data_IF_881611291597
#
_entry.id   IF_881611291597
#
_cell.length_a   1.000
_cell.length_b   1.000
_cell.length_c   1.000
_cell.angle_alpha   90.00
_cell.angle_beta   90.00
_cell.angle_gamma   90.00
#
_symmetry.space_group_name_H-M   'P 1'
#
loop_
_entity.id
_entity.type
_entity.pdbx_description
1 polymer ?
#
# COMPACT_ATOMS: atom_id res chain seq x y z
N UNK A 1 -8.92 1.86 31.09
CA UNK A 1 -8.94 1.42 29.93
C UNK A 1 -10.05 0.92 29.54
N UNK A 2 -11.24 1.80 29.75
CA UNK A 2 -12.87 1.83 29.60
C UNK A 2 -13.93 2.45 29.25
N UNK A 3 -13.29 2.37 27.93
CA UNK A 3 -14.06 3.77 26.76
C UNK A 3 -15.02 3.06 25.53
N UNK A 4 -15.26 1.85 25.75
CA UNK A 4 -16.41 1.38 24.75
C UNK A 4 -16.18 -0.10 25.14
N UNK A 5 -17.81 -0.01 25.57
CA UNK A 5 -18.46 -1.22 26.21
C UNK A 5 -17.82 -2.62 25.68
N UNK A 6 -17.07 -3.11 25.46
CA UNK A 6 -16.18 -4.16 25.29
C UNK A 6 -16.11 -4.37 23.06
N UNK A 7 -17.17 -2.93 22.53
CA UNK A 7 -16.99 -2.86 21.36
C UNK A 7 -15.93 -2.36 20.58
N UNK A 8 -15.60 -2.83 19.42
CA UNK A 8 -14.42 -1.98 18.42
C UNK A 8 -15.14 -0.49 17.81
N UNK A 9 -14.68 0.56 18.07
CA UNK A 9 -15.43 1.81 17.69
C UNK A 9 -15.15 1.69 16.28
N UNK A 10 -16.66 2.18 15.26
CA UNK A 10 -16.29 2.06 13.81
C UNK A 10 -16.41 3.26 13.17
N UNK A 11 -14.94 3.90 14.09
CA UNK A 11 -14.57 4.86 13.92
C UNK A 11 -13.03 5.52 13.74
N UNK A 12 -12.81 6.23 12.66
CA UNK A 12 -11.21 6.44 12.32
C UNK A 12 -10.27 6.81 13.10
N UNK A 13 -11.15 7.80 13.85
CA UNK A 13 -10.03 8.49 14.66
C UNK A 13 -10.26 8.26 16.49
N UNK A 14 -11.20 7.28 16.36
CA UNK A 14 -11.53 6.61 17.63
C UNK A 14 -10.53 5.46 17.89
N UNK A 15 -10.52 4.58 16.56
CA UNK A 15 -9.33 3.95 16.52
C UNK A 15 -8.02 4.00 16.51
N UNK A 16 -7.67 5.25 16.16
CA UNK A 16 -6.61 5.69 16.36
C UNK A 16 -6.02 6.24 17.66
N UNK A 17 -6.63 6.48 18.15
CA UNK A 17 -6.51 6.56 19.65
C UNK A 17 -6.48 5.70 20.82
N UNK A 18 -6.64 4.54 20.30
CA UNK A 18 -6.22 2.91 20.59
C UNK A 18 -5.17 2.89 20.69
N UNK A 19 -4.33 2.54 22.26
CA UNK A 19 -3.12 1.99 22.34
C UNK A 19 -2.49 1.36 21.24
N UNK A 20 -1.80 1.34 20.30
CA UNK A 20 -0.66 0.55 19.41
C UNK A 20 -0.99 0.40 18.09
N UNK A 21 -2.57 1.36 18.33
CA UNK A 21 -3.50 1.49 16.85
C UNK A 21 -2.74 2.78 15.96
N UNK A 22 -2.05 2.46 15.52
CA UNK A 22 -1.70 3.86 13.64
C UNK A 22 -2.54 3.79 12.75
N UNK A 23 -2.55 4.87 12.14
CA UNK A 23 -3.47 5.35 10.83
C UNK A 23 -3.74 3.92 9.96
N UNK A 24 -2.77 3.14 9.57
CA UNK A 24 -2.65 1.97 9.12
C UNK A 24 -3.70 0.60 9.76
N UNK A 25 -3.43 0.84 10.58
CA UNK A 25 -3.95 -0.18 11.47
C UNK A 25 -5.66 -0.20 11.60
N UNK A 26 -5.78 1.04 12.25
CA UNK A 26 -7.44 2.02 11.72
C UNK A 26 -7.88 1.47 10.77
N UNK A 27 -7.25 2.18 9.69
CA UNK A 27 -8.26 1.83 8.58
C UNK A 27 -8.39 0.54 7.66
N UNK A 28 -7.21 -0.47 8.33
CA UNK A 28 -7.66 -2.12 8.26
C UNK A 28 -8.87 -2.48 8.96
N UNK A 29 -8.61 -2.23 10.16
CA UNK A 29 -9.56 -2.61 10.82
C UNK A 29 -11.23 -1.77 10.06
N UNK A 30 -11.49 -0.69 9.96
CA UNK A 30 -12.35 0.09 9.07
C UNK A 30 -12.66 -0.50 7.82
N UNK A 31 -11.77 -1.15 7.18
CA UNK A 31 -12.15 -1.89 5.65
C UNK A 31 -12.58 -3.27 6.28
N UNK A 32 -12.12 -4.08 6.79
CA UNK A 32 -12.35 -5.24 7.46
C UNK A 32 -13.53 -5.71 8.21
N UNK A 33 -13.51 -4.84 9.20
CA UNK A 33 -14.84 -5.16 10.07
C UNK A 33 -16.08 -4.51 9.59
N UNK A 34 -15.91 -3.16 9.04
CA UNK A 34 -17.08 -2.35 9.22
C UNK A 34 -17.33 -1.92 7.55
N UNK A 35 -16.80 -3.20 6.31
CA UNK A 35 -16.88 -2.96 5.17
C UNK A 35 -16.68 -1.08 4.71
N UNK A 36 -16.16 -0.35 5.38
CA UNK A 36 -15.75 1.13 5.05
C UNK A 36 -14.33 1.75 3.94
N UNK A 37 -14.47 1.85 2.83
CA UNK A 37 -13.45 1.88 1.64
C UNK A 37 -12.47 2.35 2.49
N UNK A 38 -11.26 1.89 2.34
CA UNK A 38 -10.16 2.18 2.45
C UNK A 38 -9.10 2.06 1.46
N UNK A 39 -7.98 2.39 1.31
CA UNK A 39 -6.39 2.56 0.91
C UNK A 39 -5.70 1.94 1.42
N UNK A 40 -5.54 1.26 2.64
CA UNK A 40 -4.27 1.42 3.81
C UNK A 40 -3.06 1.52 2.91
N UNK A 41 -2.18 2.29 3.04
CA UNK A 41 -0.54 1.88 2.29
C UNK A 41 0.69 1.07 2.87
N UNK A 42 0.93 -0.12 2.81
CA UNK A 42 1.83 -0.49 3.17
C UNK A 42 3.44 -0.41 2.53
N UNK A 43 4.52 -0.71 3.10
CA UNK A 43 5.77 -0.87 2.35
C UNK A 43 5.67 -1.87 1.03
N UNK A 44 4.73 -2.72 0.91
CA UNK A 44 4.65 -3.41 -0.48
C UNK A 44 3.74 -2.41 -1.32
N UNK A 45 2.98 -1.76 -1.04
CA UNK A 45 1.99 -1.00 -1.97
C UNK A 45 2.53 0.46 -1.95
N UNK A 46 3.60 0.98 -1.20
CA UNK A 46 4.23 1.93 -1.55
C UNK A 46 5.44 1.63 -2.67
N UNK A 47 6.33 0.40 -2.57
CA UNK A 47 7.31 0.12 -3.58
C UNK A 47 6.80 0.14 -5.20
N UNK A 48 5.09 -0.77 -4.86
CA UNK A 48 4.69 -0.86 -6.14
C UNK A 48 4.07 -0.18 -7.19
N UNK A 49 3.61 0.92 -6.09
CA UNK A 49 2.86 1.93 -6.91
C UNK A 49 4.35 2.84 -7.30
N UNK A 50 5.67 3.09 -6.89
CA UNK A 50 6.72 3.94 -7.39
C UNK A 50 6.97 2.57 -8.37
N UNK A 51 7.21 1.44 -8.10
CA UNK A 51 7.25 0.77 -9.54
C UNK A 51 6.47 0.57 -10.82
N UNK A 52 4.98 0.83 -10.50
CA UNK A 52 4.48 0.92 -11.63
C UNK A 52 4.09 2.39 -12.23
N UNK A 53 4.76 3.52 -11.50
CA UNK A 53 4.87 4.70 -12.08
C UNK A 53 3.34 5.18 -11.56
N UNK A 54 2.43 4.39 -10.78
CA UNK A 54 1.19 5.22 -9.88
C UNK A 54 1.58 6.10 -8.80
N UNK A 55 2.43 6.28 -8.82
CA UNK A 55 3.02 7.78 -7.11
C UNK A 55 4.28 7.95 -7.73
N UNK A 56 4.76 9.37 -7.24
CA UNK A 56 6.60 9.52 -6.90
C UNK A 56 6.28 10.08 -5.29
N UNK A 57 5.66 9.88 -4.40
CA UNK A 57 5.31 10.35 -3.15
C UNK A 57 6.38 9.51 -2.30
N UNK A 58 6.88 10.81 -1.90
CA UNK A 58 7.56 10.92 -0.84
C UNK A 58 7.73 10.01 1.08
N UNK A 59 6.16 9.69 0.44
CA UNK A 59 5.89 9.25 2.27
C UNK A 59 4.23 8.17 1.74
N UNK A 60 3.85 7.72 3.14
CA UNK A 60 2.64 6.85 2.76
C UNK A 60 1.59 7.69 2.64
N UNK A 61 1.58 8.50 2.60
CA UNK A 61 0.58 9.89 3.34
C UNK A 61 0.02 10.04 1.92
N UNK A 62 1.36 10.54 1.16
CA UNK A 62 0.68 11.00 -0.86
C UNK A 62 0.52 9.74 -1.09
N UNK A 63 1.45 8.62 -1.45
CA UNK A 63 0.75 7.50 -1.82
C UNK A 63 -0.59 7.35 -2.27
N UNK A 64 -0.90 7.21 -1.07
CA UNK A 64 -2.58 7.07 -0.62
C UNK A 64 -3.29 7.58 -1.53
N UNK A 65 -2.90 8.87 -1.36
CA UNK A 65 -3.72 10.05 -1.81
C UNK A 65 -3.96 10.03 -3.08
N UNK A 66 -2.75 9.53 -3.93
CA UNK A 66 -2.38 8.93 -5.75
C UNK A 66 -3.29 7.72 -5.96
N UNK A 67 -3.29 6.85 -4.93
CA UNK A 67 -3.91 5.61 -5.28
C UNK A 67 -4.97 6.11 -4.96
N UNK A 68 -5.96 6.62 -4.03
CA UNK A 68 -7.28 7.27 -4.10
C UNK A 68 -7.78 7.83 -5.27
N UNK A 69 -7.07 8.27 -6.04
CA UNK A 69 -7.73 9.01 -7.69
C UNK A 69 -7.37 7.94 -8.19
N UNK A 70 -5.99 7.11 -8.88
CA UNK A 70 -6.12 6.64 -9.46
C UNK A 70 -7.37 5.51 -9.95
N UNK A 71 -7.22 4.64 -8.37
CA UNK A 71 -8.66 3.56 -8.77
C UNK A 71 -9.99 3.75 -7.86
N UNK A 72 -10.66 3.15 -8.62
CA UNK A 72 -12.49 3.56 -8.09
C UNK A 72 -12.58 3.06 -6.74
N UNK A 73 -13.56 4.38 -5.75
CA UNK A 73 -13.46 3.69 -4.19
C UNK A 73 -14.09 2.10 -3.94
N UNK A 74 -15.14 1.64 -4.45
CA UNK A 74 -15.56 0.56 -4.47
C UNK A 74 -14.27 -0.67 -4.37
N UNK A 75 -13.17 -0.78 -5.51
CA UNK A 75 -12.10 -1.67 -5.68
C UNK A 75 -11.33 -1.45 -4.23
N UNK A 76 -10.88 -0.03 -3.07
CA UNK A 76 -9.64 -0.37 -2.58
C UNK A 76 -9.31 -0.99 -1.57
N UNK A 77 -10.38 -2.01 -1.45
CA UNK A 77 -10.13 -2.80 -0.01
C UNK A 77 -9.64 -3.98 -0.72
N UNK A 78 -10.15 -4.59 -2.14
CA UNK A 78 -9.92 -5.45 -2.49
C UNK A 78 -8.41 -5.51 -3.03
N UNK A 79 -8.65 -4.20 -3.76
CA UNK A 79 -6.89 -3.58 -4.55
C UNK A 79 -5.79 -3.78 -3.30
N UNK A 80 -6.26 -3.26 -2.37
CA UNK A 80 -4.86 -3.26 -1.49
C UNK A 80 -4.88 -4.76 -0.71
N UNK A 81 -5.39 -5.91 -0.87
CA UNK A 81 -5.13 -7.20 -0.73
C UNK A 81 -3.93 -7.96 -1.95
N UNK A 82 -4.68 -7.71 -2.55
CA UNK A 82 -3.98 -8.18 -4.53
C UNK A 82 -2.43 -7.63 -4.78
N UNK A 83 -2.50 -6.49 -4.26
CA UNK A 83 -1.07 -5.53 -4.38
C UNK A 83 -0.08 -5.89 -3.62
N UNK A 84 -0.46 -6.08 -2.29
CA UNK A 84 0.04 -6.80 -1.36
C UNK A 84 0.54 -8.22 -1.15
N UNK A 85 -0.01 -9.24 -2.06
CA UNK A 85 0.12 -10.51 -1.85
C UNK A 85 0.61 -10.63 -3.83
N UNK A 86 0.62 -9.77 -4.99
CA UNK A 86 1.31 -9.73 -5.52
C UNK A 86 3.16 -9.05 -5.26
N UNK A 87 2.99 -8.19 -4.81
CA UNK A 87 4.56 -7.74 -3.97
C UNK A 87 5.16 -8.59 -3.03
N UNK A 88 4.57 -10.00 -2.60
CA UNK A 88 4.71 -10.90 -2.40
C UNK A 88 5.75 -11.91 -3.04
N UNK A 89 4.95 -12.28 -3.70
CA UNK A 89 5.04 -13.34 -5.11
C UNK A 89 5.84 -12.73 -5.98
N UNK A 90 5.53 -11.46 -6.44
CA UNK A 90 5.99 -11.18 -8.18
C UNK A 90 7.16 -10.50 -7.94
N UNK A 91 7.16 -8.98 -6.94
CA UNK A 91 7.51 -8.00 -7.14
C UNK A 91 8.69 -7.67 -5.57
N UNK A 92 9.20 -9.04 -5.46
CA UNK A 92 10.48 -8.57 -4.18
C UNK A 92 10.87 -7.25 -4.02
N UNK A 93 11.38 -6.63 -2.80
CA UNK A 93 11.82 -5.53 -2.60
C UNK A 93 13.53 -5.88 -2.91
N UNK A 94 14.27 -6.67 -3.14
CA UNK A 94 15.44 -6.93 -3.25
C UNK A 94 15.93 -7.78 -4.69
N UNK A 95 16.86 -8.09 -5.35
CA UNK A 95 17.06 -8.71 -6.35
C UNK A 95 16.50 -8.88 -7.38
N UNK A 96 15.52 -7.59 -7.65
CA UNK A 96 13.91 -7.88 -8.29
C UNK A 96 14.39 -7.43 -9.72
N UNK A 97 14.14 -8.19 -10.83
CA UNK A 97 14.72 -7.89 -12.42
C UNK A 97 12.85 -7.27 -12.44
N UNK A 98 12.93 -6.13 -13.22
CA UNK A 98 11.49 -5.17 -13.45
C UNK A 98 11.12 -5.63 -14.24
N UNK A 99 12.27 -6.39 -15.37
CA UNK A 99 11.74 -6.40 -16.75
C UNK A 99 11.16 -8.19 -16.76
N UNK A 100 11.22 -9.25 -15.87
CA UNK A 100 10.72 -10.25 -16.00
C UNK A 100 9.62 -10.40 -15.22
N UNK A 101 9.32 -8.82 -14.41
CA UNK A 101 8.16 -8.82 -13.59
C UNK A 101 6.56 -8.94 -14.53
N UNK A 102 5.69 -9.35 -14.12
CA UNK A 102 4.85 -9.40 -14.82
C UNK A 102 3.69 -8.08 -15.16
N UNK A 103 4.04 -7.09 -14.34
CA UNK A 103 3.29 -6.14 -14.26
C UNK A 103 3.98 -4.65 -14.71
N UNK A 104 5.49 -4.85 -13.36
CA UNK A 104 6.38 -3.79 -13.78
C UNK A 104 7.31 -3.46 -15.08
N UNK A 105 7.16 -5.11 -16.14
CA UNK A 105 7.76 -5.30 -17.53
C UNK A 105 7.33 -4.43 -18.63
N UNK A 106 5.77 -4.20 -17.94
CA UNK A 106 5.29 -2.87 -19.00
C UNK A 106 4.55 -1.62 -18.40
N UNK A 107 4.67 -1.52 -16.80
CA UNK A 107 3.92 -0.38 -16.08
C UNK A 107 5.28 0.41 -15.98
N UNK A 108 6.41 0.07 -15.77
CA UNK A 108 7.62 0.54 -15.31
C UNK A 108 7.99 1.54 -16.50
N UNK A 109 8.42 3.03 -15.88
CA UNK A 109 9.41 3.57 -16.68
C UNK A 109 10.75 3.48 -17.05
N UNK A 110 10.90 3.61 -18.37
CA UNK A 110 13.25 3.54 -18.43
C UNK A 110 13.42 4.15 -17.18
N UNK A 111 13.08 4.83 -17.11
CA UNK A 111 14.23 5.71 -15.42
C UNK A 111 14.16 4.92 -14.31
N UNK A 112 12.77 4.24 -13.50
CA UNK A 112 12.63 3.51 -12.82
C UNK A 112 13.27 2.35 -12.85
N UNK A 113 13.33 1.76 -14.03
CA UNK A 113 13.99 0.65 -15.01
C UNK A 113 15.65 0.85 -14.54
N UNK A 114 16.36 2.22 -14.89
CA UNK A 114 17.47 1.98 -14.92
C UNK A 114 18.09 2.30 -13.38
N UNK A 115 17.14 3.33 -12.68
CA UNK A 115 17.46 3.19 -11.10
C UNK A 115 17.71 1.97 -10.17
N UNK A 116 16.29 1.35 -10.11
CA UNK A 116 16.55 -0.08 -10.00
C UNK A 116 18.18 -1.34 -10.23
N UNK A 117 17.97 -1.10 -11.59
CA UNK A 117 19.44 -2.11 -11.86
C UNK A 117 20.46 -1.27 -11.08
N UNK A 118 21.18 0.33 -11.11
CA UNK A 118 21.97 0.68 -10.42
C UNK A 118 22.14 0.70 -8.89
N UNK A 119 20.61 0.16 -8.09
CA UNK A 119 20.70 -0.05 -6.84
C UNK A 119 20.59 -1.44 -6.31
N UNK A 120 20.46 -2.18 -7.26
CA UNK A 120 20.75 -3.99 -7.25
C UNK A 120 22.71 -3.85 -7.11
N UNK A 121 23.30 -3.37 -7.44
CA UNK A 121 24.28 -3.81 -7.06
C UNK A 121 25.08 -3.10 -5.45
N UNK A 122 25.78 -4.62 -4.63
CA UNK A 122 25.86 -4.13 -3.43
C UNK A 122 27.24 -3.34 -3.73
N UNK A 123 27.66 -2.48 -2.74
CA UNK A 123 28.45 -2.01 -2.62
C UNK A 123 29.50 -2.82 -1.79
#
# INVERSE_FOLDING_TARGET
LEHHDGEVPADLVALEKLPGVGHKTASVVMAQAFGVPSFPVDTHIHRLAARWNLSNGRNVEQTERDLKKVFPRDSWNKLHLQIIYFGREHCPARGHSLADCPICGWAATKKRMREEKNGSNPR
#
